data_IF_332856620494
#
_entry.id   IF_332856620494
#
_cell.length_a   1.000
_cell.length_b   1.000
_cell.length_c   1.000
_cell.angle_alpha   90.00
_cell.angle_beta   90.00
_cell.angle_gamma   90.00
#
_symmetry.space_group_name_H-M   'P 1'
#
loop_
_entity.id
_entity.type
_entity.pdbx_description
1 polymer ?
#
# COMPACT_ATOMS: atom_id res chain seq x y z
N UNK A 1 73.64 -23.58 -62.00
CA UNK A 1 74.47 -23.84 -63.22
C UNK A 1 73.39 -25.57 -63.11
N UNK A 2 72.62 -25.90 -63.46
CA UNK A 2 72.50 -27.42 -64.46
C UNK A 2 71.93 -28.64 -62.90
N UNK A 3 71.12 -29.10 -62.66
CA UNK A 3 70.36 -30.61 -63.30
C UNK A 3 70.87 -31.20 -62.50
N UNK A 4 69.89 -32.61 -62.10
CA UNK A 4 68.92 -33.42 -63.35
C UNK A 4 68.03 -33.55 -61.75
N UNK A 5 66.39 -33.63 -62.38
CA UNK A 5 65.69 -34.96 -62.87
C UNK A 5 65.46 -36.51 -61.66
N UNK A 6 64.28 -36.59 -61.35
CA UNK A 6 63.15 -36.76 -61.88
C UNK A 6 62.09 -37.88 -61.06
N UNK A 7 60.87 -37.86 -61.34
CA UNK A 7 59.80 -38.70 -60.69
C UNK A 7 58.63 -38.39 -60.16
N UNK A 8 57.61 -37.68 -60.62
CA UNK A 8 56.36 -37.96 -61.34
C UNK A 8 55.61 -39.27 -60.24
N UNK A 9 54.72 -38.19 -59.48
CA UNK A 9 53.09 -38.20 -59.87
C UNK A 9 52.36 -37.45 -59.14
N UNK A 10 51.01 -36.84 -60.13
CA UNK A 10 50.22 -35.40 -60.31
C UNK A 10 48.91 -35.33 -58.97
N UNK A 11 48.45 -33.87 -59.23
CA UNK A 11 48.00 -33.22 -58.95
C UNK A 11 45.97 -33.51 -57.77
N UNK A 12 46.39 -32.78 -57.33
CA UNK A 12 45.90 -31.81 -57.02
C UNK A 12 43.99 -31.78 -56.58
N UNK A 13 43.33 -31.36 -55.40
CA UNK A 13 42.38 -30.51 -55.04
C UNK A 13 41.05 -31.35 -55.68
N UNK A 14 40.56 -31.21 -53.83
CA UNK A 14 39.29 -30.90 -53.65
C UNK A 14 39.31 -30.53 -52.15
N UNK A 15 39.11 -29.35 -51.73
CA UNK A 15 39.24 -28.41 -50.80
C UNK A 15 37.91 -28.56 -49.80
N UNK A 16 37.84 -29.34 -48.88
CA UNK A 16 36.71 -29.09 -47.88
C UNK A 16 37.76 -27.96 -46.61
N UNK A 17 36.65 -26.99 -46.59
CA UNK A 17 36.53 -25.64 -45.93
C UNK A 17 35.63 -25.77 -44.76
N UNK A 18 36.02 -26.49 -43.72
CA UNK A 18 34.94 -26.66 -42.77
C UNK A 18 34.52 -25.29 -41.76
N UNK A 19 34.03 -24.39 -41.94
CA UNK A 19 34.14 -23.29 -41.41
C UNK A 19 34.07 -23.85 -39.94
N UNK A 20 35.27 -22.76 -39.09
CA UNK A 20 35.48 -22.98 -37.46
C UNK A 20 34.37 -22.37 -37.14
N UNK A 21 33.62 -22.44 -36.92
CA UNK A 21 32.84 -21.73 -35.28
C UNK A 21 33.49 -21.42 -34.93
N UNK A 22 33.53 -19.56 -34.20
CA UNK A 22 34.13 -19.37 -32.94
C UNK A 22 33.37 -19.93 -31.71
N UNK A 23 33.99 -20.71 -30.92
CA UNK A 23 33.28 -21.32 -29.56
C UNK A 23 32.86 -20.17 -28.82
N UNK A 24 31.90 -19.67 -28.76
CA UNK A 24 31.56 -19.17 -27.83
C UNK A 24 31.52 -19.43 -26.41
N UNK A 25 32.43 -19.00 -25.77
CA UNK A 25 32.74 -18.87 -24.35
C UNK A 25 31.00 -18.72 -23.60
N UNK A 26 30.38 -19.12 -23.81
CA UNK A 26 28.93 -19.09 -23.19
C UNK A 26 29.30 -19.02 -21.62
N UNK A 27 29.62 -17.70 -21.34
CA UNK A 27 29.39 -17.93 -19.87
C UNK A 27 28.30 -18.89 -19.29
N UNK A 28 28.60 -19.80 -18.71
CA UNK A 28 27.18 -20.40 -17.71
C UNK A 28 26.66 -19.35 -16.74
N UNK A 29 26.45 -18.02 -16.83
CA UNK A 29 25.76 -17.55 -15.72
C UNK A 29 25.02 -18.51 -15.29
N UNK A 30 25.33 -19.23 -14.16
CA UNK A 30 24.51 -20.07 -13.30
C UNK A 30 23.56 -18.52 -12.94
N UNK A 31 21.70 -19.15 -13.15
CA UNK A 31 20.66 -17.99 -13.15
C UNK A 31 20.82 -17.89 -11.24
N UNK A 32 20.98 -16.87 -10.81
CA UNK A 32 21.38 -16.69 -9.30
C UNK A 32 19.96 -16.90 -9.02
N UNK A 33 19.80 -17.72 -7.75
CA UNK A 33 18.52 -17.66 -7.35
C UNK A 33 18.10 -16.66 -6.19
N UNK A 34 17.14 -16.17 -6.15
CA UNK A 34 16.89 -14.89 -4.86
C UNK A 34 15.68 -15.72 -4.22
N UNK A 35 15.33 -15.88 -3.11
CA UNK A 35 13.99 -16.20 -2.21
C UNK A 35 13.06 -14.70 -2.20
N UNK A 36 11.99 -15.58 -2.68
CA UNK A 36 10.57 -15.05 -2.72
C UNK A 36 9.40 -15.52 -1.79
N UNK A 37 8.63 -15.23 -1.06
CA UNK A 37 7.69 -15.54 0.09
C UNK A 37 6.20 -15.00 -0.63
N UNK A 38 5.56 -16.33 -1.22
CA UNK A 38 3.97 -15.79 -1.86
C UNK A 38 3.09 -16.03 -0.22
N UNK A 39 2.03 -15.11 -0.04
CA UNK A 39 1.12 -15.16 1.11
C UNK A 39 -0.03 -15.30 0.62
N UNK A 40 -0.66 -16.32 0.74
CA UNK A 40 -1.85 -16.90 0.12
C UNK A 40 -3.07 -16.83 1.22
N UNK A 41 -4.21 -16.72 1.20
CA UNK A 41 -5.76 -16.48 1.95
C UNK A 41 -5.77 -18.26 2.43
N UNK A 42 -5.68 -18.30 4.00
CA UNK A 42 -6.02 -20.11 4.19
C UNK A 42 -7.41 -20.13 3.59
N UNK A 43 -7.01 -21.86 3.13
CA UNK A 43 -8.18 -22.57 2.09
C UNK A 43 -8.82 -23.35 2.96
N UNK A 44 -9.99 -24.23 3.02
CA UNK A 44 -10.54 -24.85 3.84
C UNK A 44 -10.19 -26.39 4.22
N UNK A 45 -9.16 -26.38 3.07
CA UNK A 45 -8.12 -27.54 3.76
C UNK A 45 -6.59 -27.22 3.97
N UNK A 46 -6.23 -26.28 3.46
CA UNK A 46 -4.54 -25.75 3.78
C UNK A 46 -4.79 -24.71 5.03
N UNK A 47 -4.26 -24.54 5.98
CA UNK A 47 -4.03 -23.44 6.63
C UNK A 47 -2.52 -23.13 6.80
N UNK A 48 -1.53 -23.16 6.02
CA UNK A 48 -0.65 -22.40 5.60
C UNK A 48 -0.43 -21.46 4.67
N UNK A 49 -0.53 -20.70 4.99
CA UNK A 49 -0.95 -19.08 4.28
C UNK A 49 0.29 -18.51 3.88
N UNK A 50 1.81 -19.37 3.96
CA UNK A 50 2.74 -18.74 3.42
C UNK A 50 3.88 -19.99 3.02
N UNK A 51 4.37 -19.40 1.96
CA UNK A 51 5.08 -20.72 1.01
C UNK A 51 6.74 -19.64 0.16
N UNK A 52 7.84 -20.52 0.53
CA UNK A 52 8.87 -20.18 0.47
C UNK A 52 9.05 -20.54 -1.25
N UNK A 53 10.03 -20.04 -1.64
CA UNK A 53 10.26 -20.34 -3.23
C UNK A 53 12.35 -19.88 -3.09
N UNK A 54 12.77 -20.34 -4.46
CA UNK A 54 13.64 -20.10 -5.07
C UNK A 54 13.52 -19.89 -5.95
N UNK A 55 13.41 -18.42 -6.26
CA UNK A 55 13.22 -18.04 -7.95
C UNK A 55 14.65 -17.66 -8.75
N UNK A 56 14.17 -17.72 -9.83
CA UNK A 56 15.14 -16.65 -10.58
C UNK A 56 15.37 -15.06 -10.32
N UNK A 57 16.92 -14.71 -10.27
CA UNK A 57 16.34 -13.62 -9.66
C UNK A 57 16.46 -12.50 -11.32
N UNK A 58 15.84 -11.94 -11.28
CA UNK A 58 14.90 -10.72 -12.40
C UNK A 58 15.87 -10.25 -12.99
N UNK A 59 15.70 -10.16 -14.59
CA UNK A 59 16.07 -9.67 -15.69
C UNK A 59 15.82 -8.00 -15.30
N UNK A 60 16.78 -7.42 -15.86
CA UNK A 60 16.54 -5.70 -15.33
C UNK A 60 16.15 -5.52 -16.68
N UNK A 61 14.78 -4.42 -16.85
CA UNK A 61 14.10 -3.82 -17.79
C UNK A 61 15.11 -3.01 -18.27
N UNK A 62 15.18 -2.49 -19.56
CA UNK A 62 16.01 -1.89 -20.03
C UNK A 62 16.01 -0.57 -19.59
N UNK A 63 14.68 0.18 -19.64
CA UNK A 63 14.79 1.21 -18.78
C UNK A 63 14.54 1.32 -17.47
N UNK A 64 14.44 0.48 -16.99
CA UNK A 64 13.71 0.49 -15.40
C UNK A 64 15.12 0.42 -14.64
N UNK A 65 14.98 -0.28 -13.46
CA UNK A 65 15.97 -0.58 -12.44
C UNK A 65 15.50 -1.85 -11.57
N UNK A 66 16.58 -2.71 -10.69
CA UNK A 66 16.33 -3.87 -10.09
C UNK A 66 16.58 -3.05 -9.00
N UNK A 67 15.73 -3.66 -7.60
CA UNK A 67 16.37 -3.24 -6.54
C UNK A 67 16.10 -4.26 -5.42
N UNK A 68 17.32 -4.26 -4.62
CA UNK A 68 17.24 -4.93 -3.25
C UNK A 68 16.27 -4.62 -2.49
N UNK A 69 15.22 -5.03 -2.11
CA UNK A 69 14.01 -5.29 -1.35
C UNK A 69 15.04 -5.30 0.29
N UNK A 70 15.24 -4.42 0.77
CA UNK A 70 15.10 -4.14 2.59
C UNK A 70 14.00 -4.21 3.13
N UNK A 71 12.94 -3.56 2.90
CA UNK A 71 11.53 -3.59 3.91
C UNK A 71 10.69 -3.63 3.01
N UNK A 72 9.54 -4.55 3.61
CA UNK A 72 7.95 -4.85 2.69
C UNK A 72 7.20 -4.44 3.99
N UNK A 73 6.00 -3.59 3.57
CA UNK A 73 4.94 -3.77 4.36
C UNK A 73 3.97 -4.96 4.37
N UNK A 74 3.59 -5.55 5.27
CA UNK A 74 2.32 -6.44 5.80
C UNK A 74 0.91 -5.52 5.71
N UNK A 75 0.31 -5.81 4.19
CA UNK A 75 -0.97 -5.52 3.94
C UNK A 75 -2.10 -6.34 4.07
N UNK A 76 -3.35 -6.16 4.18
CA UNK A 76 -4.28 -7.13 4.15
C UNK A 76 -5.04 -6.63 2.54
N UNK A 77 -4.58 -7.57 1.55
CA UNK A 77 -5.19 -8.05 0.22
C UNK A 77 -7.03 -8.12 0.16
N UNK A 78 -8.20 -7.61 -0.66
CA UNK A 78 -8.97 -7.92 -1.27
C UNK A 78 -9.25 -8.96 -2.67
N UNK A 79 -10.07 -9.29 -2.94
CA UNK A 79 -10.34 -10.73 -3.74
C UNK A 79 -10.65 -10.32 -5.25
N UNK A 80 -10.72 -8.47 -5.28
CA UNK A 80 -11.21 -8.65 -6.60
C UNK A 80 -9.90 -7.76 -7.83
N UNK A 81 -8.56 -8.73 -7.36
CA UNK A 81 -7.43 -7.76 -8.13
C UNK A 81 -6.75 -9.14 -8.73
N UNK A 82 -7.51 -10.28 -8.54
CA UNK A 82 -6.72 -11.87 -9.61
C UNK A 82 -7.22 -11.79 -10.68
N UNK A 83 -6.44 -11.95 -11.77
CA UNK A 83 -6.39 -12.20 -12.72
C UNK A 83 -5.81 -13.46 -12.78
N UNK A 84 -6.65 -14.82 -11.93
CA UNK A 84 -5.83 -15.60 -12.13
C UNK A 84 -5.35 -16.72 -13.27
N UNK A 85 -4.03 -16.32 -13.13
CA UNK A 85 -2.91 -17.43 -14.34
C UNK A 85 -2.83 -18.61 -14.01
N UNK A 86 -3.71 -19.22 -13.55
CA UNK A 86 -4.46 -20.62 -13.84
C UNK A 86 -5.76 -21.01 -13.70
N UNK A 87 -6.57 -20.98 -14.87
CA UNK A 87 -7.84 -22.37 -15.31
C UNK A 87 -8.68 -21.89 -16.27
N UNK A 88 -8.32 -22.72 -17.01
CA UNK A 88 -9.18 -22.65 -18.41
C UNK A 88 -10.51 -23.29 -17.60
N UNK A 89 -11.57 -22.40 -17.24
CA UNK A 89 -12.96 -23.72 -17.95
C UNK A 89 -14.04 -22.76 -17.25
N UNK A 90 -14.74 -22.28 -18.04
CA UNK A 90 -16.68 -22.14 -17.93
C UNK A 90 -17.05 -21.00 -16.85
N UNK A 91 -17.96 -20.54 -17.62
CA UNK A 91 -19.28 -19.50 -16.83
C UNK A 91 -19.70 -19.81 -15.44
N UNK A 92 -20.35 -19.64 -14.66
CA UNK A 92 -21.82 -19.07 -14.14
C UNK A 92 -22.07 -18.64 -12.67
N UNK A 93 -22.93 -17.80 -13.21
CA UNK A 93 -23.83 -16.79 -12.42
C UNK A 93 -23.09 -16.43 -10.91
N UNK A 94 -23.59 -14.82 -10.97
CA UNK A 94 -24.30 -13.71 -9.99
C UNK A 94 -24.85 -14.60 -8.98
N UNK A 95 -24.50 -14.74 -7.86
CA UNK A 95 -25.07 -15.00 -6.52
C UNK A 95 -24.77 -14.00 -5.73
N UNK A 96 -25.49 -12.90 -5.01
CA UNK A 96 -24.92 -12.45 -4.04
C UNK A 96 -25.00 -13.05 -2.61
N UNK A 97 -23.83 -12.89 -1.65
CA UNK A 97 -24.13 -13.13 -0.64
C UNK A 97 -23.40 -12.13 0.19
N UNK A 98 -24.39 -11.61 1.09
CA UNK A 98 -24.27 -11.24 2.27
C UNK A 98 -22.73 -11.33 3.19
N UNK A 99 -22.54 -10.17 4.07
CA UNK A 99 -21.95 -10.09 5.09
C UNK A 99 -21.19 -11.98 5.22
N UNK A 100 -19.71 -11.42 5.04
CA UNK A 100 -18.40 -11.97 5.85
C UNK A 100 -17.37 -10.96 5.32
N UNK A 101 -16.32 -10.65 6.23
CA UNK A 101 -15.16 -10.53 6.37
C UNK A 101 -14.16 -11.68 6.47
N UNK A 102 -15.25 -12.81 6.83
CA UNK A 102 -14.79 -14.58 7.15
C UNK A 102 -14.99 -15.68 5.91
N UNK A 103 -14.07 -15.63 6.08
CA UNK A 103 -14.59 -17.27 5.11
C UNK A 103 -15.07 -17.87 5.79
N UNK A 104 -16.22 -18.71 4.95
CA UNK A 104 -17.11 -19.60 5.82
C UNK A 104 -16.59 -20.73 6.55
N UNK A 105 -15.39 -21.17 6.30
CA UNK A 105 -14.65 -21.95 6.81
C UNK A 105 -14.60 -21.56 8.42
N UNK A 106 -14.12 -20.34 8.69
CA UNK A 106 -13.26 -20.05 9.97
C UNK A 106 -14.21 -18.60 10.94
N UNK A 107 -15.20 -18.85 11.43
CA UNK A 107 -15.59 -17.72 12.25
C UNK A 107 -14.60 -17.32 13.27
N UNK A 108 -14.47 -16.06 13.54
CA UNK A 108 -13.82 -15.52 14.22
C UNK A 108 -12.18 -15.18 13.97
N UNK A 109 -11.66 -15.59 12.24
CA UNK A 109 -10.49 -15.41 12.07
C UNK A 109 -10.36 -14.40 10.85
N UNK A 110 -10.10 -12.70 10.82
CA UNK A 110 -9.68 -12.16 10.16
C UNK A 110 -9.46 -13.14 8.48
N UNK A 111 -9.68 -12.69 7.35
CA UNK A 111 -9.02 -13.02 6.43
C UNK A 111 -7.53 -12.71 6.19
N UNK A 112 -7.03 -13.54 6.28
CA UNK A 112 -5.27 -12.64 6.23
C UNK A 112 -4.81 -13.19 4.52
N UNK A 113 -5.64 -12.97 3.98
CA UNK A 113 -5.06 -13.01 2.53
C UNK A 113 -4.15 -11.68 2.48
N UNK A 114 -3.04 -11.73 2.21
CA UNK A 114 -2.28 -10.25 2.55
C UNK A 114 -1.61 -10.05 1.06
N UNK A 115 -1.55 -8.61 0.59
CA UNK A 115 -1.04 -7.94 -0.75
C UNK A 115 0.23 -9.04 -1.19
N UNK A 116 0.39 -9.09 -2.43
CA UNK A 116 1.71 -9.38 -2.80
C UNK A 116 3.07 -8.55 -2.68
N UNK A 117 3.21 -7.91 -1.09
CA UNK A 117 4.00 -6.87 -0.81
C UNK A 117 4.27 -5.61 -1.70
N UNK A 118 3.54 -4.89 -1.94
CA UNK A 118 3.08 -3.33 -3.07
C UNK A 118 3.92 -2.30 -2.11
N UNK A 119 4.47 -2.35 -0.86
CA UNK A 119 4.95 -1.66 -0.05
C UNK A 119 6.61 -2.26 -0.13
N UNK A 120 6.86 -1.29 -0.73
CA UNK A 120 8.41 -1.92 -0.82
C UNK A 120 9.15 -0.43 -0.63
N UNK A 121 10.25 -0.65 0.37
CA UNK A 121 11.50 -0.11 0.23
C UNK A 121 13.07 -0.86 0.14
N UNK A 122 13.93 -0.04 -0.53
CA UNK A 122 15.74 -0.90 -1.00
C UNK A 122 16.18 -0.09 -1.31
N UNK A 123 17.24 -0.56 -1.96
CA UNK A 123 18.71 0.00 -3.02
C UNK A 123 18.80 -0.68 -3.95
N UNK A 124 18.68 0.62 -4.98
CA UNK A 124 19.02 0.08 -6.05
C UNK A 124 20.12 -0.86 -6.90
N UNK A 125 19.77 -1.89 -7.10
CA UNK A 125 21.05 -3.05 -7.37
C UNK A 125 21.81 -3.06 -8.69
N UNK A 126 20.80 -2.56 -9.37
CA UNK A 126 21.24 -2.75 -10.96
C UNK A 126 20.05 -1.15 -11.98
N UNK A 127 20.63 -0.61 -12.88
CA UNK A 127 19.56 0.06 -13.78
C UNK A 127 19.97 -0.57 -14.89
N UNK A 128 18.89 -0.44 -15.77
CA UNK A 128 18.86 -1.08 -16.91
C UNK A 128 19.67 -0.32 -17.88
N UNK A 129 20.26 -1.15 -19.42
CA UNK A 129 21.03 -0.84 -19.92
C UNK A 129 20.72 0.26 -21.25
N UNK A 130 19.73 0.64 -21.11
CA UNK A 130 19.21 1.87 -22.08
C UNK A 130 18.62 2.61 -20.80
N UNK A 131 19.20 3.08 -20.26
CA UNK A 131 18.92 4.30 -18.99
C UNK A 131 20.02 5.26 -19.74
N UNK A 132 19.66 6.41 -20.60
CA UNK A 132 20.13 7.25 -20.31
C UNK A 132 20.30 8.89 -19.36
N UNK A 133 19.27 9.14 -19.09
CA UNK A 133 18.31 9.98 -18.45
C UNK A 133 18.27 9.25 -16.50
N UNK A 134 18.52 9.20 -15.59
CA UNK A 134 18.44 8.55 -14.50
C UNK A 134 17.87 9.30 -13.52
N UNK A 135 17.47 10.90 -13.84
CA UNK A 135 17.14 11.89 -12.86
C UNK A 135 17.42 11.75 -11.53
N UNK A 136 18.71 11.50 -11.19
CA UNK A 136 19.41 11.57 -10.11
C UNK A 136 19.17 10.16 -9.48
N UNK A 137 18.83 9.42 -9.92
CA UNK A 137 18.59 7.89 -9.26
C UNK A 137 20.22 6.88 -9.74
N UNK A 138 20.61 6.87 -8.66
CA UNK A 138 22.35 6.26 -8.97
C UNK A 138 22.20 4.70 -8.05
N UNK A 139 23.24 4.27 -8.82
CA UNK A 139 23.08 2.39 -7.96
C UNK A 139 23.85 2.75 -6.69
N UNK A 140 23.26 1.81 -5.47
CA UNK A 140 23.21 2.29 -3.89
C UNK A 140 22.50 3.35 -3.30
N UNK A 141 21.28 3.53 -4.35
CA UNK A 141 20.58 4.82 -3.62
C UNK A 141 19.57 3.63 -3.05
N UNK A 142 19.06 4.49 -1.65
CA UNK A 142 17.96 3.97 -1.25
C UNK A 142 16.44 4.44 -1.78
N UNK A 143 15.39 4.02 -1.93
CA UNK A 143 14.32 4.24 -2.62
C UNK A 143 13.50 4.00 -2.29
N UNK A 144 11.72 3.93 -2.22
CA UNK A 144 10.82 3.62 -2.40
C UNK A 144 9.55 3.46 -3.87
N UNK A 145 9.32 2.51 -3.98
CA UNK A 145 8.37 1.74 -4.77
C UNK A 145 7.27 2.53 -4.96
N UNK A 146 7.13 3.60 -6.09
CA UNK A 146 5.43 3.68 -6.04
C UNK A 146 4.73 2.77 -6.66
N UNK A 147 3.55 2.65 -6.66
CA UNK A 147 2.82 1.09 -6.67
C UNK A 147 2.10 1.61 -8.34
N UNK A 148 2.22 0.89 -8.64
CA UNK A 148 1.53 1.14 -10.04
C UNK A 148 0.72 -0.30 -10.71
N UNK A 149 -0.07 -0.68 -11.81
CA UNK A 149 -0.57 -1.26 -12.19
C UNK A 149 0.74 -2.05 -12.90
N UNK A 150 0.42 -3.53 -12.18
CA UNK A 150 1.31 -4.59 -12.87
C UNK A 150 2.77 -4.94 -12.11
N UNK A 151 2.58 -3.87 -10.95
CA UNK A 151 3.72 -3.88 -10.41
C UNK A 151 4.18 -5.75 -9.54
N UNK A 152 5.37 -6.25 -9.32
CA UNK A 152 5.93 -7.59 -9.56
C UNK A 152 5.33 -7.60 -7.82
N UNK A 153 5.23 -8.96 -7.44
CA UNK A 153 5.24 -9.25 -5.66
C UNK A 153 6.42 -8.81 -5.10
N UNK A 154 6.23 -7.73 -3.71
CA UNK A 154 7.76 -7.28 -3.43
C UNK A 154 8.06 -7.82 -2.23
N UNK A 155 7.10 -9.06 -1.95
CA UNK A 155 7.63 -10.22 -1.11
C UNK A 155 9.12 -11.10 -1.57
N UNK A 156 9.88 -10.90 -2.39
CA UNK A 156 11.11 -11.04 -2.47
C UNK A 156 12.40 -10.64 -2.37
N UNK A 157 13.28 -11.12 -2.41
CA UNK A 157 14.68 -10.56 -1.94
C UNK A 157 15.44 -9.10 -3.10
N UNK A 158 14.66 -9.05 -4.47
CA UNK A 158 14.60 -8.62 -5.51
C UNK A 158 13.19 -8.48 -6.10
N UNK A 159 13.47 -6.89 -6.85
CA UNK A 159 12.10 -6.57 -7.30
C UNK A 159 12.49 -5.49 -8.59
N UNK A 160 11.70 -5.60 -10.01
CA UNK A 160 12.28 -4.54 -10.88
C UNK A 160 11.26 -3.84 -11.31
N UNK A 161 11.42 -2.44 -11.54
CA UNK A 161 10.45 -1.85 -12.53
C UNK A 161 11.23 -1.45 -14.08
N UNK A 162 9.76 -0.96 -14.12
CA UNK A 162 9.83 -0.82 -16.03
C UNK A 162 10.80 0.35 -16.22
N UNK A 163 10.26 1.28 -15.72
CA UNK A 163 10.98 2.94 -15.96
C UNK A 163 11.00 3.27 -13.97
N UNK A 164 12.13 4.64 -14.21
CA UNK A 164 12.48 5.02 -13.11
C UNK A 164 11.54 5.82 -12.20
N UNK A 165 10.33 6.50 -13.32
CA UNK A 165 9.36 7.02 -12.69
C UNK A 165 8.52 6.26 -11.80
N UNK A 166 8.64 5.31 -11.61
CA UNK A 166 8.50 4.83 -10.31
C UNK A 166 8.90 4.69 -8.97
N UNK A 167 10.24 5.14 -8.83
CA UNK A 167 11.09 5.40 -7.73
C UNK A 167 10.96 7.18 -7.34
N UNK A 168 11.02 6.90 -5.86
CA UNK A 168 11.00 7.77 -5.11
C UNK A 168 12.26 7.66 -4.16
N UNK A 169 13.24 8.75 -4.23
CA UNK A 169 14.63 8.52 -3.50
C UNK A 169 14.51 8.75 -2.48
N UNK A 170 14.67 8.41 -1.15
CA UNK A 170 14.72 8.57 0.50
C UNK A 170 16.14 8.55 0.60
N UNK A 171 16.07 10.22 1.73
CA UNK A 171 17.16 10.68 2.35
C UNK A 171 17.60 9.75 3.42
N UNK A 172 18.83 9.69 3.92
CA UNK A 172 19.40 8.88 4.74
C UNK A 172 19.01 8.60 6.06
N UNK A 173 18.54 9.84 6.86
CA UNK A 173 18.09 10.44 7.94
C UNK A 173 16.49 9.38 8.09
N UNK A 174 15.95 9.19 6.65
CA UNK A 174 14.26 8.23 6.67
C UNK A 174 14.67 6.59 7.48
N UNK A 175 14.55 5.67 8.06
CA UNK A 175 14.36 4.77 8.06
C UNK A 175 13.71 3.73 7.03
N UNK A 176 14.44 2.89 6.09
CA UNK A 176 13.70 1.53 5.02
C UNK A 176 12.65 1.28 5.80
N UNK A 177 12.33 0.81 7.17
CA UNK A 177 11.19 0.43 7.31
C UNK A 177 10.43 0.94 7.36
N UNK A 178 10.25 2.63 7.38
CA UNK A 178 9.57 3.78 7.85
C UNK A 178 8.84 4.04 6.27
N UNK A 179 10.08 4.08 5.40
CA UNK A 179 9.65 4.53 4.01
C UNK A 179 8.97 3.22 3.79
N UNK A 180 9.01 2.31 4.04
CA UNK A 180 8.13 1.11 2.87
C UNK A 180 6.50 1.52 3.71
N UNK A 181 6.54 1.66 4.59
CA UNK A 181 4.75 2.57 5.22
C UNK A 181 4.14 3.62 4.39
N UNK A 182 4.98 4.34 3.09
CA UNK A 182 4.59 5.20 2.46
C UNK A 182 3.81 5.03 1.73
N UNK A 183 4.00 4.36 1.08
CA UNK A 183 3.23 4.43 -1.08
C UNK A 183 2.06 3.84 -0.82
N UNK A 184 1.63 3.09 0.34
CA UNK A 184 -0.10 2.26 0.12
C UNK A 184 -0.73 3.21 1.29
N UNK A 185 -0.64 3.26 2.45
CA UNK A 185 -1.23 3.22 3.34
C UNK A 185 -1.32 4.89 3.81
N UNK A 186 0.36 5.53 3.56
CA UNK A 186 0.46 6.45 4.23
C UNK A 186 -0.27 8.19 3.10
N UNK A 187 -0.07 7.18 1.61
CA UNK A 187 -0.49 7.70 0.38
C UNK A 187 -1.68 8.20 0.41
N UNK A 188 -2.62 6.76 0.43
CA UNK A 188 -3.93 6.95 0.80
C UNK A 188 -4.27 7.47 1.71
N UNK A 189 -3.92 7.37 2.63
CA UNK A 189 -4.10 8.69 3.82
C UNK A 189 -4.21 10.24 4.21
N UNK A 190 -2.75 10.64 3.54
CA UNK A 190 -2.50 11.64 2.49
C UNK A 190 -3.58 12.54 1.36
N UNK A 191 -4.05 11.72 0.76
CA UNK A 191 -4.88 12.19 -0.76
C UNK A 191 -6.36 11.86 -0.23
N UNK A 192 -6.87 11.23 1.01
CA UNK A 192 -8.11 11.08 1.78
C UNK A 192 -8.00 13.10 2.30
N UNK A 193 -6.91 13.50 3.19
CA UNK A 193 -6.65 15.05 3.71
C UNK A 193 -6.80 15.73 2.81
N UNK A 194 -6.33 15.41 1.63
CA UNK A 194 -6.45 16.70 0.36
C UNK A 194 -7.76 16.87 -0.27
N UNK A 195 -8.85 15.20 -0.03
CA UNK A 195 -10.14 15.80 -0.55
C UNK A 195 -10.48 16.26 0.34
N UNK A 196 -10.59 15.98 1.77
CA UNK A 196 -11.14 16.70 2.64
C UNK A 196 -10.66 17.71 2.73
N UNK A 197 -10.04 18.36 2.45
CA UNK A 197 -9.35 20.05 2.25
C UNK A 197 -9.96 20.56 1.52
N UNK A 198 -10.57 20.43 0.36
CA UNK A 198 -11.29 20.79 -0.70
C UNK A 198 -12.51 21.46 -0.01
N UNK A 199 -13.54 20.36 0.77
CA UNK A 199 -14.38 20.18 1.39
C UNK A 199 -14.50 21.76 2.49
N UNK A 200 -13.01 21.80 3.12
CA UNK A 200 -12.95 22.25 3.90
C UNK A 200 -12.92 23.84 3.57
N UNK A 201 -12.07 24.02 2.46
CA UNK A 201 -12.22 25.08 1.92
C UNK A 201 -13.92 25.93 1.09
N UNK A 202 -14.07 25.06 0.95
CA UNK A 202 -15.80 24.81 0.39
C UNK A 202 -16.68 25.24 1.60
N UNK A 203 -16.87 24.98 2.65
CA UNK A 203 -17.03 24.97 4.13
C UNK A 203 -16.96 26.41 4.56
N UNK A 204 -15.75 26.89 4.37
CA UNK A 204 -15.51 27.71 5.22
C UNK A 204 -15.68 29.35 4.30
N UNK A 205 -15.85 28.96 3.13
CA UNK A 205 -16.00 30.32 2.29
C UNK A 205 -17.59 30.38 2.66
N UNK A 206 -18.47 29.95 2.85
CA UNK A 206 -19.72 29.97 3.33
C UNK A 206 -19.98 30.68 4.64
N UNK A 207 -19.45 30.23 5.33
CA UNK A 207 -19.53 30.21 6.66
C UNK A 207 -19.03 31.16 7.39
N UNK A 208 -19.33 32.00 8.93
CA UNK A 208 -18.70 33.13 9.15
C UNK A 208 -17.52 32.74 10.18
N UNK A 209 -16.74 33.35 10.34
CA UNK A 209 -15.19 33.06 11.12
C UNK A 209 -15.58 32.38 12.61
N UNK A 210 -17.09 32.58 13.21
CA UNK A 210 -16.85 32.03 13.95
C UNK A 210 -17.55 30.40 14.36
N UNK A 211 -17.54 30.23 13.16
CA UNK A 211 -18.28 28.83 12.97
C UNK A 211 -16.85 27.75 12.08
N UNK A 212 -16.69 26.41 12.97
CA UNK A 212 -15.35 26.19 12.22
C UNK A 212 -16.22 24.89 11.01
N UNK A 213 -15.11 24.05 10.86
CA UNK A 213 -15.50 23.16 9.97
C UNK A 213 -15.31 21.77 10.84
N UNK A 214 -16.23 20.50 10.73
CA UNK A 214 -15.66 19.48 11.57
C UNK A 214 -15.42 18.18 11.15
N UNK A 215 -14.23 17.58 11.27
CA UNK A 215 -13.32 16.27 10.43
C UNK A 215 -13.66 15.10 11.90
N UNK A 216 -14.48 14.37 11.01
CA UNK A 216 -14.90 12.71 12.00
C UNK A 216 -13.49 11.74 10.87
N UNK A 217 -12.81 11.46 12.01
CA UNK A 217 -11.89 10.11 11.75
C UNK A 217 -11.86 8.92 11.62
N UNK A 218 -12.64 7.65 11.17
CA UNK A 218 -13.41 6.77 12.03
C UNK A 218 -11.92 5.49 11.94
N UNK A 219 -11.86 4.89 12.88
CA UNK A 219 -10.87 3.95 12.95
C UNK A 219 -9.44 4.41 13.42
N UNK A 220 -8.73 3.59 13.82
CA UNK A 220 -7.63 3.58 14.49
C UNK A 220 -6.30 2.26 14.01
N UNK A 221 -6.67 2.15 12.94
CA UNK A 221 -5.58 1.21 12.51
C UNK A 221 -4.78 2.18 11.59
N UNK A 222 -3.51 1.30 11.32
CA UNK A 222 -2.41 1.94 10.36
C UNK A 222 -2.97 3.14 9.90
N UNK A 223 -3.81 2.63 8.68
CA UNK A 223 -4.24 3.77 7.25
C UNK A 223 -5.03 5.51 8.21
N UNK A 224 -5.43 4.84 9.39
CA UNK A 224 -6.01 5.76 9.84
C UNK A 224 -5.64 6.64 10.72
N UNK A 225 -4.23 6.21 11.28
CA UNK A 225 -3.38 6.31 12.42
C UNK A 225 -2.40 7.27 11.62
N UNK A 226 -2.31 7.11 10.15
CA UNK A 226 -1.68 7.57 9.11
C UNK A 226 -2.48 9.42 8.84
N UNK A 227 -3.64 9.05 8.69
CA UNK A 227 -4.40 10.17 8.43
C UNK A 227 -5.24 11.29 9.49
N UNK A 228 -4.96 10.69 10.53
CA UNK A 228 -4.75 11.71 11.78
C UNK A 228 -3.52 12.69 12.10
N UNK A 229 -2.14 12.08 11.38
CA UNK A 229 -1.39 12.88 11.55
C UNK A 229 -0.97 13.71 10.71
N UNK A 230 -1.43 13.01 9.62
CA UNK A 230 -1.19 14.00 8.27
C UNK A 230 -2.84 15.10 8.17
N UNK A 231 -3.83 15.19 9.05
CA UNK A 231 -4.90 15.82 9.45
C UNK A 231 -4.33 16.95 10.30
N UNK A 232 -4.04 16.49 11.13
CA UNK A 232 -3.08 17.11 12.37
C UNK A 232 -2.23 18.11 11.93
N UNK A 233 -1.11 17.78 11.08
CA UNK A 233 -0.10 18.33 10.38
C UNK A 233 -0.79 19.47 9.38
N UNK A 234 -1.35 18.86 8.60
CA UNK A 234 -1.84 19.91 7.49
C UNK A 234 -2.89 21.02 8.06
N UNK A 235 -3.67 20.36 8.64
CA UNK A 235 -4.94 21.42 9.52
C UNK A 235 -4.12 22.44 10.63
N UNK A 236 -2.91 22.33 11.25
CA UNK A 236 -2.21 22.87 11.64
C UNK A 236 -2.03 24.42 11.89
N UNK A 237 -1.89 24.68 10.20
CA UNK A 237 -1.87 26.09 10.23
C UNK A 237 -2.44 27.05 10.50
N UNK A 238 -1.91 28.45 10.72
CA UNK A 238 -2.59 29.70 10.89
C UNK A 238 -3.46 30.10 10.62
N UNK A 239 -4.26 29.47 8.96
CA UNK A 239 -5.54 29.51 8.40
C UNK A 239 -6.34 28.72 9.37
N UNK A 240 -5.87 27.35 9.23
CA UNK A 240 -7.11 26.50 9.80
C UNK A 240 -7.22 26.09 11.00
N UNK A 241 -5.86 26.38 12.17
CA UNK A 241 -5.88 26.40 13.49
C UNK A 241 -7.12 26.05 14.54
N UNK A 242 -7.80 27.24 13.94
CA UNK A 242 -8.60 27.95 14.84
C UNK A 242 -10.13 27.70 14.60
N UNK A 243 -10.57 27.03 12.72
CA UNK A 243 -11.45 26.66 11.91
C UNK A 243 -11.59 25.36 11.85
N UNK A 244 -10.79 24.32 11.91
CA UNK A 244 -10.93 22.90 12.11
C UNK A 244 -10.87 22.16 12.84
N UNK A 245 -11.93 21.75 13.26
CA UNK A 245 -12.21 20.53 14.79
C UNK A 245 -11.78 19.15 14.14
N UNK A 246 -10.63 18.48 14.34
CA UNK A 246 -10.84 17.15 14.09
C UNK A 246 -11.48 16.05 15.75
N UNK A 247 -12.17 15.18 15.08
CA UNK A 247 -12.48 14.50 16.11
C UNK A 247 -12.36 13.03 15.44
N UNK A 248 -11.80 11.94 16.69
CA UNK A 248 -11.32 10.55 15.95
C UNK A 248 -12.02 9.41 16.57
N UNK A 249 -13.07 8.95 16.00
CA UNK A 249 -13.85 7.43 15.87
C UNK A 249 -12.97 6.42 16.48
N UNK A 250 -12.96 5.31 17.48
CA UNK A 250 -12.55 4.89 17.61
C UNK A 250 -13.11 3.27 17.71
N UNK A 251 -12.32 2.37 17.32
CA UNK A 251 -13.33 0.90 17.05
C UNK A 251 -13.02 -0.30 18.49
N UNK A 252 -12.05 0.21 19.03
CA UNK A 252 -11.45 -0.49 20.23
C UNK A 252 -10.65 0.33 21.30
N UNK A 253 -11.03 0.13 22.26
CA UNK A 253 -10.49 0.05 23.67
C UNK A 253 -8.76 0.77 23.23
N UNK A 254 -8.32 0.63 22.55
CA UNK A 254 -6.60 0.89 22.16
C UNK A 254 -6.80 2.46 21.96
N UNK A 255 -7.75 3.07 21.42
CA UNK A 255 -8.13 4.18 21.00
C UNK A 255 -7.77 5.36 21.87
N UNK A 256 -8.07 4.72 23.45
CA UNK A 256 -7.46 5.33 24.42
C UNK A 256 -6.17 5.73 24.90
N UNK A 257 -5.12 4.62 24.46
CA UNK A 257 -3.76 4.53 24.48
C UNK A 257 -3.39 5.99 23.02
N UNK A 258 -4.02 5.64 22.31
CA UNK A 258 -3.72 6.80 21.17
C UNK A 258 -4.16 8.15 21.21
N UNK A 259 -5.34 8.26 22.32
CA UNK A 259 -5.55 9.76 22.58
C UNK A 259 -4.00 10.48 23.51
N UNK A 260 -3.35 9.98 24.10
CA UNK A 260 -2.15 10.07 24.72
C UNK A 260 -1.10 11.04 24.09
N UNK A 261 -1.09 9.85 22.48
CA UNK A 261 -0.20 10.55 22.19
C UNK A 261 -0.67 11.57 21.25
N UNK A 262 -1.56 11.69 20.74
CA UNK A 262 -2.56 12.44 20.02
C UNK A 262 -3.27 13.77 20.65
N UNK A 263 -1.94 14.94 20.61
CA UNK A 263 -2.51 16.18 21.47
C UNK A 263 -3.32 17.05 20.34
N UNK A 264 -4.69 17.58 20.70
CA UNK A 264 -5.89 18.19 20.06
C UNK A 264 -6.61 17.89 19.27
N UNK A 265 -7.33 16.57 19.86
CA UNK A 265 -8.02 15.92 18.81
C UNK A 265 -9.14 15.42 20.14
N UNK A 266 -10.09 15.13 19.69
CA UNK A 266 -11.41 14.61 20.56
C UNK A 266 -11.24 13.04 20.24
N UNK A 267 -11.87 12.23 21.04
CA UNK A 267 -11.96 10.59 20.76
C UNK A 267 -13.66 10.20 21.24
N UNK A 268 -13.56 9.59 20.45
CA UNK A 268 -15.36 8.81 20.68
C UNK A 268 -14.73 7.17 20.01
N UNK A 269 -15.59 6.57 21.13
CA UNK A 269 -15.73 5.30 21.54
C UNK A 269 -16.99 4.51 20.58
N UNK A 270 -16.51 3.72 19.19
CA UNK A 270 -17.58 3.22 18.42
C UNK A 270 -17.83 1.75 18.61
N UNK A 271 -17.97 1.61 20.35
CA UNK A 271 -18.14 0.12 21.05
C UNK A 271 -19.29 -0.63 20.12
N UNK A 272 -19.03 -1.65 19.05
CA UNK A 272 -19.98 -2.64 18.35
C UNK A 272 -21.07 -2.57 19.16
N UNK A 273 -21.29 -2.88 20.50
CA UNK A 273 -21.77 -3.88 21.37
C UNK A 273 -23.13 -2.68 22.23
N UNK A 274 -22.55 -1.29 21.55
CA UNK A 274 -23.40 -0.48 22.13
C UNK A 274 -24.49 -0.08 20.83
N UNK A 275 -25.78 -0.13 21.24
CA UNK A 275 -26.85 0.28 20.76
C UNK A 275 -26.88 1.97 19.44
N UNK A 276 -26.85 1.52 18.91
CA UNK A 276 -26.68 2.21 17.53
C UNK A 276 -26.83 4.06 17.62
N UNK A 277 -27.71 3.98 18.31
CA UNK A 277 -28.39 5.79 18.45
C UNK A 277 -28.10 6.43 19.47
N UNK A 278 -27.41 5.93 20.60
CA UNK A 278 -26.10 6.24 21.87
C UNK A 278 -25.14 6.32 20.98
N UNK A 279 -24.47 5.65 20.49
CA UNK A 279 -22.99 5.71 19.74
C UNK A 279 -23.29 7.41 18.25
N UNK A 280 -23.98 7.49 17.99
CA UNK A 280 -24.60 8.32 17.25
C UNK A 280 -24.85 9.87 18.08
N UNK A 281 -25.51 10.08 19.12
CA UNK A 281 -25.42 10.54 20.16
C UNK A 281 -24.12 11.28 20.73
N UNK A 282 -23.52 9.83 21.62
CA UNK A 282 -22.15 10.46 22.13
C UNK A 282 -20.74 11.05 21.06
N UNK A 283 -21.10 10.34 20.03
CA UNK A 283 -20.11 11.52 18.82
C UNK A 283 -20.66 12.98 18.54
N UNK A 284 -21.84 12.99 18.21
CA UNK A 284 -22.27 14.37 18.27
C UNK A 284 -21.73 15.03 19.03
N UNK A 285 -22.18 14.62 20.49
CA UNK A 285 -21.42 15.55 21.71
C UNK A 285 -20.42 15.50 21.48
N UNK A 286 -19.43 15.04 21.24
CA UNK A 286 -18.28 15.13 21.19
C UNK A 286 -17.63 15.68 20.12
N UNK A 287 -18.02 15.86 18.94
CA UNK A 287 -17.85 17.14 17.88
C UNK A 287 -18.60 18.37 18.24
N UNK A 288 -19.68 18.13 19.57
CA UNK A 288 -20.01 19.47 19.65
C UNK A 288 -21.22 19.64 18.33
N UNK A 289 -22.44 18.90 17.88
CA UNK A 289 -22.93 18.68 16.89
C UNK A 289 -22.76 17.73 16.25
N UNK A 290 -23.64 18.02 14.63
CA UNK A 290 -23.01 16.78 13.66
C UNK A 290 -21.47 17.50 12.71
N UNK A 291 -21.44 16.86 12.20
CA UNK A 291 -19.72 16.93 11.60
C UNK A 291 -20.05 16.90 10.13
N UNK A 292 -18.81 17.67 9.44
CA UNK A 292 -19.30 17.64 7.76
C UNK A 292 -18.38 16.81 7.07
N UNK A 293 -17.45 16.86 7.14
CA UNK A 293 -16.56 15.47 5.99
C UNK A 293 -16.40 14.19 7.80
N UNK A 294 -17.13 13.15 7.05
CA UNK A 294 -16.10 12.08 7.44
C UNK A 294 -15.29 11.05 6.75
N UNK A 295 -14.20 10.91 7.40
CA UNK A 295 -12.99 9.66 6.54
C UNK A 295 -13.19 8.55 7.34
N UNK A 296 -13.96 7.79 6.59
CA UNK A 296 -14.19 6.67 6.98
C UNK A 296 -13.48 5.32 6.15
N UNK A 297 -12.03 4.54 6.94
CA UNK A 297 -11.16 3.97 6.54
C UNK A 297 -11.75 2.31 6.83
N UNK A 298 -12.70 1.86 8.08
CA UNK A 298 -12.92 0.90 8.90
C UNK A 298 -14.59 0.29 8.04
N UNK A 299 -14.80 1.11 6.71
CA UNK A 299 -16.79 0.92 6.46
C UNK A 299 -16.66 -0.49 6.34
N UNK A 300 -17.82 -0.56 7.33
CA UNK A 300 -18.48 -1.65 7.61
C UNK A 300 -19.95 -0.97 6.69
N UNK A 301 -21.37 -1.94 5.90
CA UNK A 301 -22.43 -0.88 5.88
C UNK A 301 -22.73 -0.22 7.60
N UNK A 302 -22.89 -1.26 8.69
CA UNK A 302 -22.90 -0.76 9.86
C UNK A 302 -22.27 0.68 9.97
N UNK A 303 -20.79 0.69 9.92
CA UNK A 303 -19.72 2.01 10.15
C UNK A 303 -21.00 3.44 9.46
N UNK A 304 -20.49 2.92 7.96
CA UNK A 304 -21.42 3.67 6.85
C UNK A 304 -22.65 4.76 7.43
N UNK A 305 -23.54 3.88 7.59
CA UNK A 305 -24.83 4.33 8.02
C UNK A 305 -24.46 5.35 9.15
N UNK A 306 -23.57 4.60 10.22
CA UNK A 306 -23.58 5.49 11.55
C UNK A 306 -22.88 6.67 11.27
N UNK A 307 -21.49 7.08 9.92
CA UNK A 307 -21.16 7.96 9.48
C UNK A 307 -22.06 9.15 9.04
N UNK A 308 -23.04 8.32 8.04
CA UNK A 308 -24.16 9.46 7.49
C UNK A 308 -25.21 9.90 8.49
N UNK A 309 -25.32 9.50 9.49
CA UNK A 309 -26.11 9.70 10.47
C UNK A 309 -25.48 10.67 11.22
N UNK A 310 -24.43 11.25 11.87
CA UNK A 310 -23.64 11.59 12.12
C UNK A 310 -23.39 12.91 11.20
N UNK A 311 -23.18 12.87 9.74
CA UNK A 311 -23.04 13.88 9.33
C UNK A 311 -24.11 15.18 8.83
N UNK A 312 -23.92 16.45 8.53
CA UNK A 312 -24.95 17.56 8.60
C UNK A 312 -25.31 17.41 7.16
N UNK A 313 -26.33 18.29 7.10
CA UNK A 313 -26.73 19.06 5.85
C UNK A 313 -25.46 19.32 4.60
N UNK A 314 -25.74 18.71 3.67
CA UNK A 314 -24.39 18.92 2.97
C UNK A 314 -23.17 18.09 2.91
N UNK A 315 -22.69 17.48 4.13
CA UNK A 315 -21.78 16.83 4.55
C UNK A 315 -21.41 15.89 3.59
N UNK A 316 -20.08 15.09 3.56
CA UNK A 316 -19.57 14.66 2.78
C UNK A 316 -18.56 13.05 3.73
N UNK A 317 -18.72 11.96 3.48
CA UNK A 317 -17.96 11.24 4.02
C UNK A 317 -17.19 10.54 2.83
N UNK A 318 -16.18 10.27 2.94
CA UNK A 318 -15.16 9.65 2.49
C UNK A 318 -14.41 8.45 2.73
N UNK A 319 -14.79 7.50 1.33
CA UNK A 319 -14.24 6.35 1.67
C UNK A 319 -13.15 5.85 0.93
N UNK A 320 -12.89 4.56 1.52
CA UNK A 320 -11.66 3.90 0.08
C UNK A 320 -13.09 3.72 -1.30
N UNK A 321 -12.08 3.45 -2.36
CA UNK A 321 -12.55 3.56 -3.47
C UNK A 321 -13.69 2.10 -3.81
N UNK A 322 -12.93 0.78 -3.48
CA UNK A 322 -13.69 -0.40 -3.16
C UNK A 322 -14.64 -0.26 -2.51
N UNK A 323 -14.84 0.40 -1.44
CA UNK A 323 -15.70 -0.03 -0.27
C UNK A 323 -16.79 1.17 -1.20
N UNK A 324 -16.35 2.46 -1.85
CA UNK A 324 -17.83 3.28 -2.15
C UNK A 324 -18.11 2.31 -3.36
N UNK A 325 -17.66 1.64 -4.55
CA UNK A 325 -18.21 0.90 -5.06
C UNK A 325 -19.00 0.01 -4.56
N UNK A 326 -18.79 -0.91 -3.60
CA UNK A 326 -19.80 -2.04 -3.15
C UNK A 326 -20.84 -1.45 -2.17
N UNK A 327 -20.99 -0.25 -1.52
CA UNK A 327 -22.03 0.44 -0.75
C UNK A 327 -22.59 1.35 -1.09
N UNK A 328 -21.85 1.88 -2.63
CA UNK A 328 -22.94 3.56 -2.58
C UNK A 328 -24.57 2.66 -3.54
N UNK A 329 -24.29 1.84 -3.93
CA UNK A 329 -25.46 1.11 -4.72
C UNK A 329 -26.57 0.93 -3.35
N UNK A 330 -26.34 0.86 -2.28
CA UNK A 330 -27.25 0.89 -0.88
C UNK A 330 -27.28 2.18 -0.40
N UNK A 331 -26.30 2.83 -0.43
CA UNK A 331 -26.58 4.18 0.63
C UNK A 331 -27.15 5.58 -0.60
N UNK A 332 -27.01 5.53 -1.81
CA UNK A 332 -26.94 6.62 -2.85
C UNK A 332 -28.68 6.87 -2.26
N UNK A 333 -29.77 6.83 -2.04
CA UNK A 333 -30.94 6.95 -2.03
C UNK A 333 -30.95 7.65 -0.53
N UNK A 334 -30.20 7.04 0.53
CA UNK A 334 -30.42 7.84 1.73
C UNK A 334 -29.65 9.23 1.82
N UNK A 335 -28.16 9.04 1.11
CA UNK A 335 -27.31 10.13 1.20
C UNK A 335 -28.22 11.41 0.06
N UNK A 336 -28.75 10.93 -0.87
CA UNK A 336 -29.96 11.88 -1.53
C UNK A 336 -30.67 12.63 -0.53
N UNK A 337 -31.32 12.01 -0.04
CA UNK A 337 -32.90 11.77 0.77
C UNK A 337 -32.20 13.03 2.16
N UNK A 338 -30.82 12.86 2.68
CA UNK A 338 -30.44 13.63 3.25
C UNK A 338 -29.30 14.95 2.55
N UNK A 339 -29.03 15.21 1.62
CA UNK A 339 -28.66 16.28 1.07
C UNK A 339 -27.03 16.26 1.30
N UNK A 340 -26.21 14.74 1.08
CA UNK A 340 -25.11 14.37 1.56
C UNK A 340 -24.44 13.50 0.46
N UNK A 341 -23.11 13.42 0.58
CA UNK A 341 -22.54 12.78 -0.71
C UNK A 341 -21.46 11.41 -0.26
N UNK A 342 -21.00 10.76 -0.81
CA UNK A 342 -20.01 9.65 -0.51
C UNK A 342 -19.45 9.74 -1.49
N UNK A 343 -17.86 10.02 -1.27
CA UNK A 343 -16.65 10.04 -2.48
C UNK A 343 -15.63 8.96 -2.04
N UNK A 344 -15.34 8.61 -3.21
CA UNK A 344 -14.21 7.48 -3.28
C UNK A 344 -12.98 8.02 -2.90
N UNK A 345 -12.21 7.75 -2.16
CA UNK A 345 -10.69 8.80 -1.92
C UNK A 345 -9.76 7.76 -2.98
N UNK A 346 -9.02 9.10 -4.17
CA UNK A 346 -7.98 8.90 -4.94
C UNK A 346 -6.86 8.03 -3.97
N UNK A 347 -6.01 7.07 -4.88
CA UNK A 347 -4.33 6.47 -4.32
C UNK A 347 -3.51 7.62 -4.48
N UNK A 348 -3.28 8.59 -5.09
CA UNK A 348 -2.45 9.64 -4.85
C UNK A 348 -1.48 9.61 -6.29
N UNK A 349 -0.83 10.46 -6.19
CA UNK A 349 0.10 11.01 -7.01
C UNK A 349 2.10 10.39 -6.22
N UNK A 350 2.89 10.27 -7.49
CA UNK A 350 3.76 10.15 -6.85
C UNK A 350 4.38 11.64 -6.12
N UNK A 351 4.23 12.98 -6.85
CA UNK A 351 4.27 14.02 -5.89
C UNK A 351 3.85 13.93 -4.57
N UNK A 352 2.90 13.74 -4.34
CA UNK A 352 2.09 13.65 -3.06
C UNK A 352 2.99 12.57 -2.38
N UNK A 353 3.81 11.32 -2.94
CA UNK A 353 4.90 10.50 -2.00
C UNK A 353 5.79 10.84 -1.94
N UNK A 354 6.44 11.67 -3.01
CA UNK A 354 7.80 12.34 -2.94
C UNK A 354 7.63 14.20 -1.63
N UNK A 355 6.33 14.18 -1.29
CA UNK A 355 6.30 15.27 -0.49
C UNK A 355 5.88 14.38 1.18
N UNK A 356 5.26 13.27 0.68
CA UNK A 356 5.38 12.14 2.01
C UNK A 356 6.74 12.26 2.98
N UNK A 357 7.69 11.76 1.61
CA UNK A 357 8.89 11.26 1.76
C UNK A 357 9.93 12.54 2.66
N UNK A 358 9.45 13.63 2.32
CA UNK A 358 10.36 14.84 3.05
C UNK A 358 9.45 15.01 3.91
N UNK A 359 8.05 15.20 4.46
CA UNK A 359 7.49 15.72 5.66
C UNK A 359 8.02 14.43 7.19
N UNK A 360 8.27 13.26 6.86
CA UNK A 360 8.27 12.50 7.17
C UNK A 360 9.71 11.98 7.98
N UNK A 361 10.80 12.57 6.76
CA UNK A 361 12.47 12.78 7.03
C UNK A 361 12.57 13.32 7.87
N UNK A 362 12.11 14.92 7.88
CA UNK A 362 12.25 16.32 8.34
C UNK A 362 11.69 16.17 9.71
N UNK A 363 10.57 14.93 10.42
CA UNK A 363 10.33 14.80 11.40
C UNK A 363 8.62 15.32 11.52
N UNK A 364 8.06 16.11 10.70
CA UNK A 364 7.08 17.32 10.83
C UNK A 364 5.42 15.99 11.18
N UNK A 365 5.88 14.79 9.97
CA UNK A 365 4.87 13.99 10.23
C UNK A 365 5.56 12.97 11.34
N UNK A 366 5.16 12.27 11.98
CA UNK A 366 5.79 11.01 12.80
C UNK A 366 5.01 10.04 12.48
N UNK A 367 6.09 8.96 12.26
CA UNK A 367 5.11 7.50 11.22
C UNK A 367 4.57 6.61 12.80
N UNK A 368 3.27 5.90 12.41
CA UNK A 368 2.51 5.20 13.42
C UNK A 368 3.56 3.98 13.95
N UNK A 369 3.22 3.70 15.03
CA UNK A 369 3.75 2.36 15.61
C UNK A 369 4.16 1.44 14.41
N UNK A 370 4.91 1.15 14.75
CA UNK A 370 5.47 -0.34 13.74
C UNK A 370 6.62 -1.33 14.54
N UNK A 371 6.33 -2.55 13.65
CA UNK A 371 7.08 -3.61 14.47
C UNK A 371 7.66 -4.48 12.99
N UNK A 372 9.43 -4.59 12.75
CA UNK A 372 9.90 -5.43 12.21
C UNK A 372 9.94 -6.16 12.49
N UNK A 373 10.13 -7.78 11.86
CA UNK A 373 9.97 -9.19 11.44
C UNK A 373 11.16 -9.59 10.89
N UNK A 374 11.82 -10.05 10.77
CA UNK A 374 12.42 -10.98 10.11
C UNK A 374 11.16 -11.63 9.09
N UNK A 375 11.78 -11.37 7.55
CA UNK A 375 11.56 -12.35 6.60
C UNK A 375 10.98 -13.95 6.63
N UNK A 376 11.96 -14.77 7.98
CA UNK A 376 11.98 -15.44 8.14
C UNK A 376 10.60 -16.24 9.24
N UNK A 377 9.99 -15.27 10.24
CA UNK A 377 9.13 -15.03 10.86
C UNK A 377 7.54 -14.95 10.39
N UNK A 378 7.68 -15.17 8.79
CA UNK A 378 6.64 -14.21 8.22
C UNK A 378 5.27 -15.31 8.74
N UNK A 379 5.56 -16.50 8.80
CA UNK A 379 4.13 -17.34 9.21
C UNK A 379 3.68 -17.11 10.56
N UNK A 380 4.50 -16.81 11.94
CA UNK A 380 3.88 -16.28 12.87
C UNK A 380 3.41 -14.47 12.58
N UNK A 381 4.26 -13.80 12.02
CA UNK A 381 3.66 -12.83 11.44
C UNK A 381 2.37 -12.55 11.00
N UNK A 382 1.79 -13.56 10.22
CA UNK A 382 0.66 -13.52 9.73
C UNK A 382 -0.38 -14.32 10.55
N UNK A 383 -0.21 -14.94 11.42
CA UNK A 383 -0.86 -15.71 12.44
C UNK A 383 -0.80 -14.37 13.59
N UNK A 384 -0.22 -13.54 13.96
CA UNK A 384 -0.02 -12.17 14.92
C UNK A 384 -1.65 -11.11 13.94
N UNK A 385 -1.08 -10.76 13.03
CA UNK A 385 -2.19 -10.19 12.36
C UNK A 385 -3.29 -10.71 12.50
N UNK A 386 -3.65 -12.28 11.78
CA UNK A 386 -5.41 -12.70 12.21
C UNK A 386 -5.61 -12.31 13.39
N UNK A 387 -4.71 -12.57 14.22
CA UNK A 387 -5.38 -12.41 15.92
C UNK A 387 -5.08 -11.40 16.17
N UNK A 388 -5.18 -10.04 15.49
CA UNK A 388 -4.70 -8.69 16.42
C UNK A 388 -3.44 -8.54 17.11
N UNK A 389 -2.76 -9.42 17.08
CA UNK A 389 -1.31 -8.91 18.50
C UNK A 389 -0.61 -8.01 18.54
N UNK A 390 -0.45 -7.67 16.71
CA UNK A 390 0.47 -6.47 15.95
C UNK A 390 -0.11 -5.38 16.49
N UNK A 391 0.74 -4.41 17.81
CA UNK A 391 0.56 -3.03 17.73
C UNK A 391 0.66 -2.14 16.14
N UNK A 392 0.02 -1.55 15.82
CA UNK A 392 0.63 -0.51 14.92
C UNK A 392 0.50 -1.63 13.05
N UNK A 393 2.04 -1.29 12.78
CA UNK A 393 2.21 -1.99 11.39
C UNK A 393 2.97 -2.94 11.42
N UNK A 394 2.76 -4.23 10.40
CA UNK A 394 4.03 -5.07 10.73
C UNK A 394 5.20 -4.78 9.08
N UNK A 395 6.41 -5.08 9.40
CA UNK A 395 6.71 -4.76 8.45
C UNK A 395 8.17 -6.03 8.60
N UNK A 396 8.40 -6.94 6.96
CA UNK A 396 8.95 -7.89 6.84
C UNK A 396 10.33 -7.34 6.04
N UNK A 397 11.31 -7.47 7.27
CA UNK A 397 12.88 -7.15 6.72
C UNK A 397 13.67 -8.01 5.99
N UNK A 398 13.69 -7.94 5.05
CA UNK A 398 14.95 -9.10 4.08
C UNK A 398 16.31 -9.15 4.14
N UNK A 399 16.68 -7.65 4.48
CA UNK A 399 18.20 -7.46 4.51
C UNK A 399 18.44 -6.51 5.97
N UNK A 400 19.54 -6.74 6.54
CA UNK A 400 20.48 -5.89 7.56
C UNK A 400 21.36 -4.60 6.51
N UNK A 401 20.32 -4.03 6.35
CA UNK A 401 21.24 -3.09 5.53
C UNK A 401 20.89 -1.46 6.25
N UNK A 402 21.35 -0.71 6.90
CA UNK A 402 21.26 0.09 7.59
C UNK A 402 20.53 1.55 6.67
#
# INVERSE_FOLDING_TARGET
MLTELLSHENLNNSANTTPRYPCSLQSSTMNKLCRQVSIESPGPTVKDCVFNFEVPVPDVPPFGARLRVVCAGVCYRNRNRSASVSSMSSNASNQSLEETPFSPAHHGIRDGALFPGYEVSGIVDELGSEVTDNGNIVLGQRVVLFPYEGVPDGYAEYIVVPQLSYLVPIPDNLPLSVAAMLPTGALLAKNAVIAAHEYVLEFLKERPSDQDCKILIVGTGGLALWAIRIAQHHFKSLEYKDRVQITVASLKDEGFKLAKELHDVNLVQWNEEVYEKQLIERTKDACRGPVDIVIDFGTTSRSLHRSLQCLNTKGIVLVNEEVAERLLPKFSRLAAERQQKIQAIQKGTIEHLQELVHLVAEGEIIPPPHTEFCIDDTSKVIQKLCDSEIPGRAILRFHNIQ
#
